data_IF_036002807339
#
_entry.id   IF_036002807339
#
_cell.length_a   1.000
_cell.length_b   1.000
_cell.length_c   1.000
_cell.angle_alpha   90.00
_cell.angle_beta   90.00
_cell.angle_gamma   90.00
#
_symmetry.space_group_name_H-M   'P 1'
#
loop_
_entity.id
_entity.type
_entity.pdbx_description
1 polymer ?
#
# COMPACT_ATOMS: atom_id res chain seq x y z
N UNK A 1 23.83 2.33 -7.45
CA UNK A 1 23.32 2.06 -6.16
C UNK A 1 22.19 0.86 -6.32
N UNK A 2 22.68 -0.12 -5.68
CA UNK A 2 21.49 -1.25 -5.84
C UNK A 2 20.52 -1.34 -4.81
N UNK A 3 19.21 -1.20 -4.42
CA UNK A 3 18.25 -1.34 -3.76
C UNK A 3 18.56 -1.72 -2.78
N UNK A 4 17.97 -0.97 -1.31
CA UNK A 4 18.10 -1.91 -0.32
C UNK A 4 17.37 -2.31 0.10
N UNK A 5 16.47 -3.26 -0.50
CA UNK A 5 15.59 -4.24 -0.29
C UNK A 5 14.35 -3.53 0.06
N UNK A 6 13.46 -4.68 1.16
CA UNK A 6 12.29 -4.46 1.70
C UNK A 6 12.37 -4.82 3.17
N UNK A 7 12.33 -3.66 3.80
CA UNK A 7 12.00 -3.29 5.80
C UNK A 7 10.73 -3.67 6.06
N UNK A 8 10.26 -4.65 6.97
CA UNK A 8 9.20 -4.65 7.23
C UNK A 8 8.22 -4.82 6.03
N UNK A 9 8.65 -5.10 5.01
CA UNK A 9 7.63 -5.08 3.74
C UNK A 9 6.95 -3.65 3.17
N UNK A 10 8.18 -2.69 3.72
CA UNK A 10 8.09 -1.12 3.08
C UNK A 10 9.77 -1.16 2.21
N UNK A 11 10.12 -0.44 0.87
CA UNK A 11 10.89 -0.63 0.44
C UNK A 11 11.89 0.63 0.81
N UNK A 12 13.33 0.30 0.93
CA UNK A 12 13.85 1.04 1.59
C UNK A 12 14.64 1.71 0.36
N UNK A 13 14.22 3.09 -0.08
CA UNK A 13 14.47 3.93 -1.04
C UNK A 13 16.04 4.35 -1.09
N UNK A 14 16.72 4.55 -1.21
CA UNK A 14 17.90 5.27 -0.97
C UNK A 14 18.47 6.34 -2.23
N UNK A 15 16.96 6.10 -3.43
CA UNK A 15 17.20 7.42 -4.77
C UNK A 15 16.02 7.99 -4.58
N UNK A 16 15.72 8.22 -5.70
CA UNK A 16 14.47 9.07 -6.06
C UNK A 16 13.23 8.16 -5.77
N UNK A 17 12.25 8.90 -4.98
CA UNK A 17 10.66 7.83 -5.62
C UNK A 17 10.19 8.16 -6.84
N UNK A 18 9.63 7.24 -7.40
CA UNK A 18 8.90 6.89 -9.12
C UNK A 18 7.51 6.55 -8.35
N UNK A 19 6.85 6.42 -9.86
CA UNK A 19 5.25 6.12 -9.64
C UNK A 19 5.83 4.43 -9.45
N UNK A 20 6.40 3.65 -9.96
CA UNK A 20 7.17 2.45 -9.91
C UNK A 20 7.45 2.07 -8.92
N UNK A 21 8.03 2.88 -7.89
CA UNK A 21 7.87 2.08 -6.43
C UNK A 21 7.06 1.96 -5.63
N UNK A 22 5.68 2.47 -6.07
CA UNK A 22 4.29 2.33 -5.14
C UNK A 22 3.63 1.53 -6.12
N UNK A 23 3.79 1.02 -7.24
CA UNK A 23 3.28 -0.36 -8.00
C UNK A 23 2.60 -1.18 -7.05
N UNK A 24 3.78 -1.72 -5.99
CA UNK A 24 3.58 -2.76 -5.37
C UNK A 24 2.07 -2.87 -4.34
N UNK A 25 2.63 -1.17 -3.62
CA UNK A 25 1.10 -1.46 -3.38
C UNK A 25 -0.20 -1.59 -3.98
N UNK A 26 -0.28 -1.05 -4.86
CA UNK A 26 -1.54 -1.09 -5.90
C UNK A 26 -1.84 -2.33 -5.97
N UNK A 27 -0.91 -3.05 -6.38
CA UNK A 27 -1.03 -4.48 -6.48
C UNK A 27 -1.56 -5.39 -4.93
N UNK A 28 -0.81 -5.33 -4.31
CA UNK A 28 -1.05 -5.64 -2.92
C UNK A 28 -2.73 -5.44 -2.40
N UNK A 29 -2.94 -4.17 -2.39
CA UNK A 29 -4.51 -3.61 -2.32
C UNK A 29 -5.00 -4.37 -3.53
N UNK A 30 -4.68 -4.30 -4.70
CA UNK A 30 -6.24 -5.49 -5.72
C UNK A 30 -6.04 -6.65 -5.13
N UNK A 31 -4.97 -7.25 -4.70
CA UNK A 31 -5.21 -8.75 -4.34
C UNK A 31 -6.08 -9.04 -3.18
N UNK A 32 -5.86 -8.33 -2.26
CA UNK A 32 -6.53 -8.33 -1.03
C UNK A 32 -7.99 -7.81 -1.20
N UNK A 33 -8.36 -6.92 -2.01
CA UNK A 33 -9.71 -6.44 -2.41
C UNK A 33 -10.72 -7.76 -3.21
N UNK A 34 -9.95 -8.69 -4.30
CA UNK A 34 -10.48 -9.32 -4.80
C UNK A 34 -10.64 -11.18 -4.07
N UNK A 35 -9.72 -10.33 -2.67
CA UNK A 35 -9.67 -11.93 -2.16
C UNK A 35 -11.18 -11.84 -1.44
N UNK A 36 -11.58 -10.75 -0.72
CA UNK A 36 -12.78 -10.22 0.07
C UNK A 36 -13.79 -10.30 -0.85
N UNK A 37 -14.22 -10.37 -2.19
CA UNK A 37 -15.22 -10.39 -3.02
C UNK A 37 -15.33 -11.94 -2.76
N UNK A 38 -15.09 -12.76 -2.11
CA UNK A 38 -14.87 -14.07 -2.20
C UNK A 38 -15.49 -14.64 -0.91
N UNK A 39 -15.49 -13.69 0.13
CA UNK A 39 -15.32 -13.53 1.83
C UNK A 39 -17.41 -13.53 1.95
N UNK A 40 -17.79 -14.24 3.08
CA UNK A 40 -19.32 -13.71 2.88
C UNK A 40 -19.66 -12.55 3.84
N UNK A 41 -19.40 -11.44 3.50
CA UNK A 41 -19.07 -10.11 4.00
C UNK A 41 -20.83 -9.38 3.60
N UNK A 42 -21.32 -8.78 4.47
CA UNK A 42 -22.24 -7.72 4.30
C UNK A 42 -22.36 -6.68 2.99
N UNK A 43 -22.80 -6.25 2.46
CA UNK A 43 -22.63 -4.66 1.73
C UNK A 43 -21.82 -3.23 2.49
N UNK A 44 -22.55 -3.80 3.25
CA UNK A 44 -21.94 -2.24 4.16
C UNK A 44 -20.57 -2.81 4.91
N UNK A 45 -20.19 -3.79 5.45
CA UNK A 45 -19.07 -4.50 6.12
C UNK A 45 -18.29 -4.47 5.01
N UNK A 46 -18.27 -4.86 3.27
CA UNK A 46 -17.06 -4.82 2.73
C UNK A 46 -16.94 -3.17 2.56
N UNK A 47 -17.93 -2.56 2.21
CA UNK A 47 -17.85 -0.99 1.95
C UNK A 47 -16.96 0.30 2.87
N UNK A 48 -17.20 -0.69 4.12
CA UNK A 48 -16.66 -0.24 5.45
C UNK A 48 -15.00 -1.12 5.71
N UNK A 49 -14.57 -2.44 5.17
CA UNK A 49 -13.33 -2.58 5.10
C UNK A 49 -12.72 -1.99 4.39
N UNK A 50 -13.32 -1.73 2.93
CA UNK A 50 -12.53 -1.18 1.74
C UNK A 50 -12.02 -0.29 2.14
N UNK A 51 -12.98 0.79 2.53
CA UNK A 51 -12.49 2.69 3.48
C UNK A 51 -10.81 2.20 4.31
N UNK A 52 -11.66 1.49 5.27
CA UNK A 52 -10.30 1.34 6.18
C UNK A 52 -9.04 0.83 5.63
N UNK A 53 -8.87 -0.47 4.88
CA UNK A 53 -8.03 -1.03 4.14
C UNK A 53 -7.27 0.42 3.12
N UNK A 54 -7.83 1.35 2.24
CA UNK A 54 -7.37 1.33 1.43
C UNK A 54 -6.85 2.54 2.01
N UNK A 55 -7.39 3.33 2.73
CA UNK A 55 -6.61 4.67 3.78
C UNK A 55 -5.25 3.95 4.60
N UNK A 56 -5.01 3.18 5.23
CA UNK A 56 -4.05 2.77 6.28
C UNK A 56 -2.87 2.07 5.12
N UNK A 57 -3.13 1.19 4.12
CA UNK A 57 -2.04 0.88 3.70
C UNK A 57 -1.29 1.55 2.68
N UNK A 58 -1.61 2.36 2.12
CA UNK A 58 -0.63 3.87 1.40
C UNK A 58 0.15 4.07 2.80
N UNK A 59 -0.56 4.93 3.80
CA UNK A 59 -0.37 5.36 4.87
C UNK A 59 1.45 4.93 5.40
N UNK A 60 1.18 3.43 5.82
CA UNK A 60 1.95 2.42 6.35
C UNK A 60 3.25 2.81 5.59
N UNK A 61 3.01 2.57 3.85
CA UNK A 61 4.37 2.17 3.31
C UNK A 61 4.64 3.83 3.02
N UNK A 62 4.14 4.55 3.12
CA UNK A 62 4.91 6.04 3.15
C UNK A 62 4.98 7.07 3.97
N UNK A 63 4.88 6.04 5.26
CA UNK A 63 5.34 7.03 6.80
C UNK A 63 6.94 7.09 6.86
N UNK A 64 7.90 6.49 5.69
CA UNK A 64 9.06 6.23 5.98
C UNK A 64 9.84 7.21 4.69
N UNK A 65 8.75 7.61 3.91
CA UNK A 65 8.76 8.77 2.48
C UNK A 65 9.38 10.18 2.91
N UNK A 66 10.21 10.60 2.12
CA UNK A 66 10.73 12.25 2.39
C UNK A 66 8.97 12.97 1.73
N UNK A 67 8.07 13.73 2.58
CA UNK A 67 7.73 14.95 1.91
C UNK A 67 8.93 15.36 1.21
N UNK A 68 8.45 16.40 -0.19
CA UNK A 68 8.86 17.95 -0.24
C UNK A 68 8.84 18.73 0.84
N UNK A 69 10.08 19.14 1.65
CA UNK A 69 9.83 20.58 2.25
C UNK A 69 9.35 21.45 1.32
N UNK A 70 8.63 22.31 2.05
CA UNK A 70 8.38 23.85 1.17
C UNK A 70 9.59 24.81 1.57
#
# INVERSE_FOLDING_TARGET
>A
SKNLGNYLGVPLIHGRITKETYKEIIEKTQSKLGNWKSAPLSFTGMCTLIKSVTSALPIYVMQSTKLASE
#
